data_IF_130987316074
#
_entry.id   IF_130987316074
#
_cell.length_a   1.000
_cell.length_b   1.000
_cell.length_c   1.000
_cell.angle_alpha   90.00
_cell.angle_beta   90.00
_cell.angle_gamma   90.00
#
_symmetry.space_group_name_H-M   'P 1'
#
loop_
_entity.id
_entity.type
_entity.pdbx_description
1 polymer ?
#
# COMPACT_ATOMS: atom_id res chain seq x y z
N UNK A 1 16.03 6.66 -7.84
CA UNK A 1 14.97 5.83 -7.02
C UNK A 1 14.11 5.73 -8.17
N UNK A 2 13.02 5.65 -8.48
CA UNK A 2 12.13 5.93 -9.20
C UNK A 2 12.30 5.06 -10.57
N UNK A 3 13.44 5.28 -11.40
CA UNK A 3 13.92 4.27 -12.08
C UNK A 3 14.93 2.74 -11.67
N UNK A 4 15.09 3.02 -10.66
CA UNK A 4 15.49 1.88 -10.12
C UNK A 4 14.56 0.97 -9.83
N UNK A 5 13.55 1.03 -8.86
CA UNK A 5 12.39 0.67 -8.69
C UNK A 5 11.72 -0.31 -9.62
N UNK A 6 11.66 0.68 -11.18
CA UNK A 6 11.20 0.02 -12.07
C UNK A 6 11.79 -0.93 -12.88
N UNK A 7 13.54 -1.01 -12.99
CA UNK A 7 14.64 -1.65 -13.39
C UNK A 7 13.87 -2.70 -12.57
N UNK A 8 13.80 -2.78 -11.05
CA UNK A 8 13.78 -4.10 -9.77
C UNK A 8 12.27 -4.63 -10.60
N UNK A 9 11.02 -4.12 -10.93
CA UNK A 9 9.90 -4.98 -11.24
C UNK A 9 10.01 -5.05 -12.69
N UNK A 10 10.75 -4.80 -13.25
CA UNK A 10 10.75 -5.48 -14.89
C UNK A 10 11.66 -6.86 -14.35
N UNK A 11 12.75 -6.81 -14.03
CA UNK A 11 13.30 -8.28 -13.77
C UNK A 11 12.99 -9.40 -12.75
N UNK A 12 12.25 -8.99 -12.20
CA UNK A 12 11.70 -9.76 -10.88
C UNK A 12 11.07 -10.62 -10.84
N UNK A 13 10.89 -12.20 -10.31
CA UNK A 13 9.88 -12.54 -11.20
C UNK A 13 9.12 -13.30 -9.91
N UNK A 14 9.29 -12.16 -8.38
CA UNK A 14 8.62 -12.31 -7.05
C UNK A 14 7.48 -12.16 -7.40
N UNK A 15 7.76 -10.48 -7.80
CA UNK A 15 5.96 -9.49 -7.79
C UNK A 15 5.79 -9.67 -9.08
N UNK A 16 4.51 -10.07 -9.47
CA UNK A 16 4.28 -10.33 -10.76
C UNK A 16 2.65 -8.70 -10.50
N UNK A 17 3.25 -8.15 -11.92
CA UNK A 17 2.25 -6.50 -12.03
C UNK A 17 1.84 -6.99 -13.67
N UNK A 18 0.53 -6.39 -13.85
CA UNK A 18 0.38 -5.97 -15.23
C UNK A 18 -0.42 -4.86 -16.04
N UNK A 19 0.25 -4.35 -16.89
CA UNK A 19 0.27 -3.15 -17.56
C UNK A 19 -1.10 -2.68 -17.49
N UNK A 20 -1.29 -1.24 -17.87
CA UNK A 20 -2.57 -0.83 -17.94
C UNK A 20 -3.70 -0.48 -16.51
N UNK A 21 -3.09 -0.79 -15.75
CA UNK A 21 -3.85 -0.91 -14.36
C UNK A 21 -4.05 0.26 -13.57
N UNK A 22 -2.71 1.18 -13.93
CA UNK A 22 -2.36 2.34 -13.47
C UNK A 22 -3.86 3.44 -12.89
N UNK A 23 -4.17 3.69 -11.53
CA UNK A 23 -4.93 4.61 -11.48
C UNK A 23 -4.97 6.25 -11.77
N UNK A 24 -6.30 6.43 -12.09
CA UNK A 24 -6.61 8.15 -12.49
C UNK A 24 -6.27 8.80 -11.71
N UNK A 25 -5.59 10.08 -11.95
CA UNK A 25 -5.28 11.51 -11.28
C UNK A 25 -6.80 11.77 -10.30
N UNK A 26 -8.04 11.72 -10.95
CA UNK A 26 -9.31 11.72 -10.28
C UNK A 26 -9.68 11.32 -9.29
N UNK A 27 -8.86 9.51 -9.69
CA UNK A 27 -9.31 8.64 -8.41
C UNK A 27 -8.50 8.75 -7.25
N UNK A 28 -7.20 8.93 -7.61
CA UNK A 28 -6.68 9.57 -6.53
C UNK A 28 -6.54 10.87 -5.66
N UNK A 29 -7.36 11.96 -6.05
CA UNK A 29 -7.97 13.48 -5.69
C UNK A 29 -9.27 12.79 -4.66
N UNK A 30 -9.93 11.86 -5.40
CA UNK A 30 -11.15 11.48 -4.43
C UNK A 30 -10.57 10.68 -3.38
N UNK A 31 -9.71 9.98 -3.39
CA UNK A 31 -8.94 8.98 -2.25
C UNK A 31 -8.21 9.84 -1.18
N UNK A 32 -7.98 11.44 -1.66
CA UNK A 32 -6.84 12.18 -0.65
C UNK A 32 -8.16 12.88 0.02
N UNK A 33 -9.25 13.09 -0.75
CA UNK A 33 -9.99 13.77 -0.15
C UNK A 33 -10.95 12.91 0.84
N UNK A 34 -11.41 11.81 0.67
CA UNK A 34 -12.23 10.91 1.71
C UNK A 34 -11.02 10.36 3.17
N UNK A 35 -9.83 10.35 2.94
CA UNK A 35 -8.55 10.04 3.63
C UNK A 35 -8.22 11.48 4.49
N UNK A 36 -8.75 12.41 4.06
CA UNK A 36 -8.45 13.51 4.68
C UNK A 36 -7.04 14.34 4.47
N UNK A 37 -5.59 14.06 3.99
CA UNK A 37 -4.58 13.73 3.40
C UNK A 37 -4.07 13.22 2.00
N UNK A 38 -2.93 13.91 1.64
CA UNK A 38 -2.51 13.63 0.46
C UNK A 38 -1.44 12.43 0.55
N UNK A 39 -1.65 10.67 -0.65
CA UNK A 39 -1.09 9.65 -0.53
C UNK A 39 0.21 10.08 -0.73
N UNK A 40 1.05 9.42 -0.03
CA UNK A 40 2.54 9.53 -0.42
C UNK A 40 3.28 9.93 -1.70
N UNK A 41 4.10 10.44 -1.72
CA UNK A 41 4.51 10.63 -3.36
C UNK A 41 4.55 9.24 -3.85
N UNK A 42 5.74 8.43 -3.18
CA UNK A 42 6.12 7.02 -4.23
C UNK A 42 4.64 6.22 -4.33
N UNK A 43 3.87 6.30 -3.20
CA UNK A 43 2.42 5.73 -3.78
C UNK A 43 1.83 6.06 -4.57
N UNK A 44 1.71 7.47 -4.47
CA UNK A 44 1.29 8.08 -5.89
C UNK A 44 2.16 7.58 -7.46
N UNK A 45 3.03 7.54 -7.38
CA UNK A 45 3.72 7.40 -8.51
C UNK A 45 3.40 6.11 -9.28
N UNK A 46 3.76 4.72 -7.91
CA UNK A 46 3.04 3.35 -8.21
C UNK A 46 1.31 3.10 -8.79
N UNK A 47 0.78 3.52 -8.22
CA UNK A 47 -0.69 4.18 -8.15
C UNK A 47 -0.69 3.99 -10.16
N UNK A 48 0.02 5.32 -10.01
CA UNK A 48 -0.45 6.34 -11.45
C UNK A 48 0.21 5.07 -12.62
N UNK A 49 1.22 4.64 -12.28
CA UNK A 49 2.06 3.90 -13.26
C UNK A 49 2.16 2.47 -13.51
N UNK A 50 1.96 1.55 -12.23
CA UNK A 50 1.72 0.59 -12.08
C UNK A 50 0.19 0.24 -11.81
N UNK A 51 -0.41 0.59 -10.71
CA UNK A 51 -2.15 0.26 -10.08
C UNK A 51 -2.42 -1.23 -9.81
N UNK A 52 -1.29 -2.26 -10.49
CA UNK A 52 -1.33 -3.53 -9.42
C UNK A 52 0.15 -4.39 -9.12
N UNK A 53 0.23 -4.99 -8.64
CA UNK A 53 1.08 -5.58 -8.12
C UNK A 53 1.04 -6.72 -7.09
N UNK A 54 1.38 -8.15 -7.35
CA UNK A 54 0.87 -9.08 -6.46
C UNK A 54 2.40 -10.36 -6.03
N UNK A 55 1.97 -10.59 -5.06
CA UNK A 55 3.63 -11.10 -4.39
C UNK A 55 2.80 -12.54 -3.63
N UNK A 56 2.81 -13.86 -4.32
CA UNK A 56 2.62 -15.23 -4.06
C UNK A 56 0.56 -14.87 -3.96
N UNK A 57 0.07 -14.35 -4.38
CA UNK A 57 -1.36 -14.43 -4.80
C UNK A 57 -2.05 -13.44 -3.83
N UNK A 58 -1.64 -12.47 -3.33
CA UNK A 58 -1.99 -11.41 -2.66
C UNK A 58 -1.04 -9.95 -3.55
N UNK A 59 -2.60 -9.21 -3.35
CA UNK A 59 -2.16 -8.13 -3.86
C UNK A 59 -2.05 -7.06 -2.89
N UNK A 60 -0.55 -6.32 -3.38
CA UNK A 60 -0.42 -4.64 -2.62
C UNK A 60 -1.99 -4.08 -3.15
N UNK A 61 -2.48 -3.10 -1.67
CA UNK A 61 -3.70 -2.55 -2.00
C UNK A 61 -3.56 -1.17 -2.96
N UNK A 62 -4.35 -1.18 -4.08
CA UNK A 62 -4.43 -0.25 -5.10
C UNK A 62 -5.68 0.84 -4.91
N UNK A 63 -6.01 1.75 -5.55
CA UNK A 63 -7.21 1.82 -6.01
C UNK A 63 -7.93 1.75 -7.59
N UNK A 64 -9.34 0.99 -7.18
CA UNK A 64 -10.13 0.55 -8.21
C UNK A 64 -11.00 1.54 -8.95
N UNK A 65 -11.60 2.12 -9.72
CA UNK A 65 -12.23 2.71 -10.56
C UNK A 65 -13.63 2.85 -9.52
N UNK A 66 -13.75 4.02 -9.30
CA UNK A 66 -15.05 4.84 -8.37
C UNK A 66 -16.47 3.87 -8.44
N UNK A 67 -16.37 3.18 -9.73
CA UNK A 67 -17.88 2.45 -10.03
C UNK A 67 -17.51 0.82 -9.31
N UNK A 68 -16.57 0.67 -9.11
CA UNK A 68 -16.01 -0.68 -8.71
C UNK A 68 -15.49 -0.87 -7.22
N UNK A 69 -14.93 0.42 -6.95
CA UNK A 69 -14.53 0.63 -5.16
C UNK A 69 -15.11 -0.33 -4.52
N UNK A 70 -16.79 -0.46 -4.14
CA UNK A 70 -17.23 -1.29 -2.77
C UNK A 70 -17.37 -2.53 -3.22
N UNK A 71 -16.51 -3.19 -4.18
CA UNK A 71 -16.64 -4.94 -4.66
C UNK A 71 -15.24 -4.93 -4.86
N UNK A 72 -13.84 -4.45 -4.58
CA UNK A 72 -12.54 -4.60 -5.13
C UNK A 72 -11.81 -5.18 -3.92
N UNK A 73 -11.41 -5.98 -3.36
CA UNK A 73 -10.76 -6.72 -2.32
C UNK A 73 -9.56 -5.62 -2.03
N UNK A 74 -9.07 -5.56 -3.48
CA UNK A 74 -7.54 -4.73 -3.93
C UNK A 74 -7.69 -3.09 -3.47
N UNK A 75 -9.17 -2.54 -3.37
CA UNK A 75 -9.18 -1.42 -3.01
C UNK A 75 -8.53 -0.61 -1.56
N UNK A 76 -7.62 0.36 -1.05
CA UNK A 76 -7.30 0.56 -0.22
C UNK A 76 -8.81 1.38 0.69
N UNK A 77 -9.07 2.35 -0.36
CA UNK A 77 -10.44 2.65 0.59
C UNK A 77 -11.24 1.75 1.29
N UNK A 78 -12.09 0.43 -0.10
CA UNK A 78 -12.85 -0.61 0.27
C UNK A 78 -12.01 -1.08 1.91
N UNK A 79 -11.07 -1.45 2.20
CA UNK A 79 -10.50 -1.93 3.33
C UNK A 79 -9.94 -0.95 4.12
N UNK A 80 -9.88 0.17 3.77
CA UNK A 80 -9.56 1.53 5.07
C UNK A 80 -11.52 1.97 5.41
N UNK A 81 -12.62 1.45 5.05
CA UNK A 81 -13.87 2.13 5.57
C UNK A 81 -13.88 0.47 6.39
N UNK A 82 -13.74 -0.77 5.64
CA UNK A 82 -14.21 -2.15 6.64
C UNK A 82 -13.49 -1.77 8.39
N UNK A 83 -11.99 -1.39 7.88
CA UNK A 83 -11.32 -1.36 9.39
C UNK A 83 -12.01 0.00 9.98
N UNK A 84 -12.56 0.87 9.75
CA UNK A 84 -13.50 1.91 10.36
C UNK A 84 -14.53 1.72 10.92
N UNK A 85 -15.30 0.18 10.27
CA UNK A 85 -16.85 -0.17 10.60
C UNK A 85 -16.28 -0.63 12.20
N UNK A 86 -14.44 -1.12 12.29
CA UNK A 86 -14.89 -1.96 13.44
C UNK A 86 -14.08 -0.55 14.61
N UNK A 87 -14.90 -0.56 15.61
CA UNK A 87 -14.85 0.52 16.92
C UNK A 87 -13.12 0.02 17.72
N UNK A 88 -13.56 -1.12 17.87
CA UNK A 88 -11.84 -1.12 18.53
C UNK A 88 -10.63 -1.33 17.95
N UNK A 89 -11.00 -2.01 16.84
CA UNK A 89 -9.71 -1.73 15.96
C UNK A 89 -9.27 -0.38 15.17
N UNK A 90 -10.15 0.71 15.04
CA UNK A 90 -10.03 2.26 14.94
C UNK A 90 -9.36 2.31 16.04
N UNK A 91 -10.23 2.23 17.79
CA UNK A 91 -9.25 2.72 18.37
C UNK A 91 -7.87 2.21 18.47
N UNK A 92 -7.35 0.75 18.45
CA UNK A 92 -6.57 0.09 18.82
C UNK A 92 -5.08 1.42 17.69
N UNK A 93 -5.44 1.51 16.59
CA UNK A 93 -4.60 1.40 15.47
C UNK A 93 -5.64 2.90 14.82
N UNK A 94 -5.37 3.75 15.07
CA UNK A 94 -5.92 5.16 14.80
C UNK A 94 -5.33 5.44 13.38
N UNK A 95 -3.80 5.59 13.17
CA UNK A 95 -3.29 5.77 12.37
C UNK A 95 -2.68 4.61 11.14
N UNK A 96 -3.26 3.52 11.04
CA UNK A 96 -3.26 2.14 10.22
C UNK A 96 -3.88 2.70 8.93
N UNK A 97 -3.30 2.81 7.77
CA UNK A 97 -3.89 2.42 6.37
C UNK A 97 -3.41 1.05 6.34
N UNK A 98 -3.84 0.21 6.16
CA UNK A 98 -3.66 -0.87 5.31
C UNK A 98 -3.20 -1.04 4.06
N UNK A 99 -1.70 -1.82 3.62
CA UNK A 99 -1.30 -1.79 2.40
C UNK A 99 -0.99 -2.82 1.64
N UNK A 100 -0.39 -3.90 2.42
CA UNK A 100 -0.28 -5.28 2.19
C UNK A 100 -0.64 -6.54 3.07
N UNK A 101 -1.54 -6.86 2.74
CA UNK A 101 -2.46 -8.22 3.66
C UNK A 101 -2.00 -9.58 3.01
N UNK A 102 -0.68 -9.92 3.08
CA UNK A 102 -0.67 -11.31 2.83
C UNK A 102 -1.58 -12.72 3.11
N UNK A 103 -1.78 -13.95 2.51
CA UNK A 103 -1.91 -14.94 3.37
C UNK A 103 -0.68 -15.59 4.76
N UNK A 104 0.17 -14.76 4.44
CA UNK A 104 1.74 -14.97 5.74
C UNK A 104 1.20 -14.08 7.35
N UNK A 105 2.17 -14.59 8.04
CA UNK A 105 2.01 -14.16 9.60
C UNK A 105 2.05 -12.57 9.24
N UNK A 106 3.01 -11.81 8.17
CA UNK A 106 2.91 -10.76 7.72
C UNK A 106 2.23 -9.59 7.97
N UNK A 107 1.87 -8.37 7.97
CA UNK A 107 0.67 -7.69 7.60
C UNK A 107 1.51 -5.88 7.21
N UNK A 108 1.34 -5.53 5.92
CA UNK A 108 2.00 -3.95 5.81
C UNK A 108 0.86 -3.10 5.85
N UNK A 109 1.36 -1.83 6.32
CA UNK A 109 0.21 -0.46 6.57
C UNK A 109 1.38 0.61 6.53
N UNK A 110 0.64 1.97 5.93
CA UNK A 110 1.09 3.33 6.32
C UNK A 110 1.11 3.55 7.53
N UNK A 111 2.16 4.32 8.50
CA UNK A 111 1.69 4.61 9.64
C UNK A 111 1.46 6.45 9.18
N UNK A 112 0.35 7.09 9.34
CA UNK A 112 -0.20 8.26 8.87
C UNK A 112 0.18 9.11 9.54
N UNK A 113 0.09 8.66 10.79
CA UNK A 113 0.86 9.69 12.12
C UNK A 113 2.83 10.41 11.74
N UNK A 114 3.03 9.27 11.02
CA UNK A 114 4.71 9.36 10.70
C UNK A 114 5.56 10.54 9.10
N UNK A 115 4.32 11.32 8.81
CA UNK A 115 4.70 12.00 8.02
C UNK A 115 6.12 12.69 7.67
N UNK A 116 6.99 12.38 6.55
CA UNK A 116 8.17 13.16 6.33
C UNK A 116 7.89 14.59 5.64
N UNK A 117 9.68 15.36 5.65
CA UNK A 117 9.29 16.16 4.82
C UNK A 117 9.26 16.03 3.54
N UNK A 118 9.23 14.79 2.91
CA UNK A 118 8.78 14.60 1.50
C UNK A 118 7.20 14.35 1.41
N UNK A 119 6.63 14.05 2.34
CA UNK A 119 4.86 13.70 2.58
C UNK A 119 5.02 12.14 2.75
N UNK A 120 6.23 11.53 2.89
CA UNK A 120 5.98 9.80 2.79
C UNK A 120 5.51 9.55 4.26
N UNK A 121 4.99 8.19 4.21
CA UNK A 121 4.72 7.57 5.55
C UNK A 121 5.74 6.44 5.13
N UNK A 122 5.76 6.09 6.44
CA UNK A 122 6.68 5.19 6.97
C UNK A 122 5.65 3.68 6.96
N UNK A 123 6.05 2.72 6.43
CA UNK A 123 5.63 1.42 6.30
C UNK A 123 6.31 0.79 7.28
N UNK A 124 4.97 -0.07 8.36
CA UNK A 124 5.12 -0.58 9.60
C UNK A 124 4.90 -1.96 8.92
N UNK A 125 5.59 -3.03 9.70
CA UNK A 125 4.86 -4.35 9.48
C UNK A 125 4.37 -4.71 11.04
N UNK A 126 3.80 -5.80 11.14
CA UNK A 126 2.71 -6.60 12.26
C UNK A 126 3.27 -7.85 11.88
N UNK A 127 3.75 -8.25 12.24
CA UNK A 127 4.53 -9.55 12.60
C UNK A 127 3.52 -10.61 13.71
N UNK A 128 1.87 -11.54 13.51
CA UNK A 128 1.54 -11.90 13.55
C UNK A 128 1.82 -13.37 14.54
N UNK A 129 3.47 -13.59 13.94
CA UNK A 129 3.73 -15.02 14.90
C UNK A 129 4.01 -14.75 16.21
N UNK A 130 4.34 -13.39 16.37
CA UNK A 130 5.00 -12.79 17.43
C UNK A 130 4.46 -11.72 18.36
N UNK A 131 3.59 -11.04 17.60
CA UNK A 131 2.63 -9.73 18.01
C UNK A 131 3.35 -8.21 18.01
N UNK A 132 4.68 -8.33 17.07
CA UNK A 132 5.24 -7.61 17.38
C UNK A 132 5.56 -6.14 16.21
N UNK A 133 4.79 -5.18 16.56
CA UNK A 133 4.88 -3.91 15.49
C UNK A 133 6.24 -3.45 15.07
N UNK A 134 6.52 -3.22 13.74
CA UNK A 134 8.47 -2.70 13.91
C UNK A 134 8.37 -1.20 12.24
N UNK A 135 9.10 -0.99 12.18
CA UNK A 135 9.39 0.07 10.46
C UNK A 135 10.06 -1.00 9.65
N UNK A 136 9.32 -1.37 8.66
CA UNK A 136 9.61 -2.35 7.86
C UNK A 136 10.42 -1.26 6.52
N UNK A 137 10.20 -0.54 6.36
CA UNK A 137 10.14 0.79 5.56
C UNK A 137 10.46 2.03 5.72
N UNK A 138 11.03 3.22 5.16
CA UNK A 138 11.34 4.62 5.92
C UNK A 138 9.84 5.06 4.85
N UNK A 139 9.76 4.32 3.67
CA UNK A 139 8.66 4.88 2.46
C UNK A 139 8.09 4.03 1.39
N UNK A 140 7.20 3.89 0.83
CA UNK A 140 6.30 3.00 -0.09
C UNK A 140 7.39 2.56 -0.90
N UNK A 141 8.20 3.61 -1.89
CA UNK A 141 9.61 3.03 -2.42
C UNK A 141 10.53 2.28 -1.69
N UNK A 142 10.65 2.70 -0.80
CA UNK A 142 11.75 1.68 0.25
C UNK A 142 10.57 0.13 0.43
N UNK A 143 9.50 0.23 0.68
CA UNK A 143 9.54 -0.88 0.55
C UNK A 143 9.06 -1.63 -0.32
N UNK A 144 8.92 -1.48 -1.46
CA UNK A 144 8.69 -2.00 -2.89
C UNK A 144 10.38 -2.48 -3.06
N UNK A 145 11.14 -1.77 -3.05
CA UNK A 145 12.48 -2.31 -2.87
C UNK A 145 12.91 -3.37 -2.07
N UNK A 146 12.62 -2.77 -0.37
CA UNK A 146 13.01 -3.95 0.41
C UNK A 146 12.31 -5.31 -0.04
N UNK A 147 10.96 -5.48 -0.49
CA UNK A 147 10.37 -6.66 -0.71
C UNK A 147 10.67 -7.14 -2.19
N UNK A 148 11.13 -6.93 -2.75
CA UNK A 148 11.77 -7.02 -3.82
C UNK A 148 12.90 -8.06 -3.97
N UNK A 149 14.05 -7.39 -2.91
CA UNK A 149 15.38 -7.86 -2.56
C UNK A 149 15.26 -9.07 -2.00
N UNK A 150 14.24 -9.21 -0.89
CA UNK A 150 14.29 -10.43 0.23
C UNK A 150 13.44 -11.53 -0.55
N UNK A 151 12.98 -11.02 -2.10
CA UNK A 151 12.38 -12.18 -2.65
C UNK A 151 13.30 -12.78 -3.98
N UNK A 152 13.82 -11.94 -4.25
CA UNK A 152 15.02 -12.48 -5.06
C UNK A 152 16.02 -13.10 -5.63
#
# INVERSE_FOLDING_TARGET
MYEQIADKLDKTAALKWYPGHGAQEEWMAQAEAELGFSLPPSYRWWLKNYGNARLNGAEILSLAPPDMRDYADSDILYIHRLNLADEEWRKQYPHRLDLFVPYSDELYYFDTSSRDEEGEFKIMCYDLMNGLIYVYAPSFAGFLEQLIDERS
#
